data_IF_427513224154
#
_entry.id   IF_427513224154
#
_cell.length_a   1.000
_cell.length_b   1.000
_cell.length_c   1.000
_cell.angle_alpha   90.00
_cell.angle_beta   90.00
_cell.angle_gamma   90.00
#
_symmetry.space_group_name_H-M   'P 1'
#
loop_
_entity.id
_entity.type
_entity.pdbx_description
1 polymer ?
#
# COMPACT_ATOMS: atom_id res chain seq x y z
N UNK A 1 -47.33 -55.62 -32.49
CA UNK A 1 -48.02 -54.81 -31.76
C UNK A 1 -47.76 -54.17 -30.14
N UNK A 2 -47.81 -52.88 -30.11
CA UNK A 2 -48.23 -52.55 -28.64
C UNK A 2 -47.08 -52.74 -27.40
N UNK A 3 -46.44 -52.25 -27.31
CA UNK A 3 -46.12 -50.93 -26.09
C UNK A 3 -44.85 -50.64 -25.66
N UNK A 4 -44.49 -49.08 -25.46
CA UNK A 4 -43.42 -48.92 -24.10
C UNK A 4 -42.09 -48.96 -24.21
N UNK A 5 -41.06 -48.04 -24.70
CA UNK A 5 -41.02 -46.85 -24.34
C UNK A 5 -40.66 -46.95 -22.71
N UNK A 6 -39.86 -47.18 -22.34
CA UNK A 6 -39.18 -46.58 -21.19
C UNK A 6 -37.87 -45.82 -20.79
N UNK A 7 -37.41 -44.81 -20.74
CA UNK A 7 -36.12 -44.04 -21.33
C UNK A 7 -35.34 -44.53 -19.66
N UNK A 8 -34.35 -44.40 -20.35
CA UNK A 8 -33.13 -45.31 -19.55
C UNK A 8 -32.74 -43.58 -19.31
N UNK A 9 -32.94 -42.79 -18.66
CA UNK A 9 -32.76 -41.77 -17.94
C UNK A 9 -31.37 -41.78 -16.88
N UNK A 10 -30.52 -42.16 -16.95
CA UNK A 10 -29.59 -41.91 -16.10
C UNK A 10 -29.59 -41.17 -14.68
N UNK A 11 -30.17 -41.73 -13.98
CA UNK A 11 -30.17 -41.22 -12.61
C UNK A 11 -28.93 -41.30 -11.82
N UNK A 12 -28.05 -40.70 -12.43
CA UNK A 12 -26.38 -40.31 -11.81
C UNK A 12 -26.84 -39.52 -11.00
N UNK A 13 -27.21 -40.07 -9.64
CA UNK A 13 -27.21 -39.44 -8.24
C UNK A 13 -26.34 -38.08 -8.33
N UNK A 14 -26.26 -36.89 -8.78
CA UNK A 14 -25.77 -35.75 -8.46
C UNK A 14 -25.28 -35.77 -7.09
N UNK A 15 -24.80 -36.20 -6.56
CA UNK A 15 -24.26 -36.04 -5.02
C UNK A 15 -23.08 -34.65 -5.07
N UNK A 16 -23.99 -33.43 -5.25
CA UNK A 16 -22.92 -32.33 -4.88
C UNK A 16 -22.65 -32.67 -3.27
N UNK A 17 -21.29 -32.82 -3.45
CA UNK A 17 -20.49 -32.65 -2.77
C UNK A 17 -20.00 -31.24 -2.40
N UNK A 18 -21.10 -30.38 -1.18
CA UNK A 18 -21.54 -29.49 -0.88
C UNK A 18 -20.70 -29.53 0.36
N UNK A 19 -19.16 -29.56 0.00
CA UNK A 19 -17.93 -29.41 1.54
C UNK A 19 -18.39 -28.18 1.94
N UNK A 20 -19.09 -27.79 2.71
CA UNK A 20 -19.35 -26.70 3.60
C UNK A 20 -17.94 -26.58 4.42
N UNK A 21 -17.46 -25.73 3.86
CA UNK A 21 -16.29 -25.33 5.29
C UNK A 21 -16.91 -25.39 6.22
N UNK A 22 -15.91 -26.29 7.45
CA UNK A 22 -16.40 -26.47 8.50
C UNK A 22 -16.14 -25.05 9.38
N UNK A 23 -17.34 -24.98 10.03
CA UNK A 23 -17.18 -23.67 10.81
C UNK A 23 -15.96 -23.77 11.66
N UNK A 24 -15.06 -22.36 11.24
CA UNK A 24 -13.93 -22.45 11.82
C UNK A 24 -14.00 -22.27 13.44
N UNK A 25 -13.59 -23.03 14.73
CA UNK A 25 -13.68 -23.13 16.35
C UNK A 25 -12.97 -21.82 16.30
N UNK A 26 -13.86 -21.04 17.10
CA UNK A 26 -12.48 -19.61 17.79
C UNK A 26 -11.31 -20.60 18.30
N UNK A 27 -11.55 -21.59 19.19
CA UNK A 27 -10.37 -22.20 19.80
C UNK A 27 -9.24 -23.02 18.79
N UNK A 28 -9.38 -22.34 17.61
CA UNK A 28 -8.59 -22.86 16.49
C UNK A 28 -8.00 -21.65 15.98
N UNK A 29 -8.87 -20.83 16.07
CA UNK A 29 -8.16 -19.11 15.77
C UNK A 29 -7.13 -18.82 16.86
N UNK A 30 -7.38 -19.33 18.22
CA UNK A 30 -6.53 -19.05 19.45
C UNK A 30 -5.28 -19.83 19.17
N UNK A 31 -5.52 -20.70 18.44
CA UNK A 31 -3.99 -21.41 18.19
C UNK A 31 -2.83 -20.65 17.32
N UNK A 32 -3.49 -20.07 16.20
CA UNK A 32 -2.92 -19.09 15.51
C UNK A 32 -2.72 -17.90 15.92
N UNK A 33 -2.81 -17.19 17.08
CA UNK A 33 -2.23 -16.21 17.47
C UNK A 33 -1.09 -15.84 17.85
N UNK A 34 -0.15 -14.98 17.20
CA UNK A 34 1.56 -14.73 17.06
C UNK A 34 1.93 -15.79 16.16
N UNK A 35 1.37 -16.66 15.85
CA UNK A 35 2.04 -17.62 14.64
C UNK A 35 2.55 -16.74 13.53
N UNK A 36 1.58 -15.31 13.28
CA UNK A 36 1.90 -14.87 11.69
C UNK A 36 2.06 -13.96 11.48
N UNK A 37 1.99 -12.89 12.91
CA UNK A 37 2.16 -11.23 13.32
C UNK A 37 3.75 -10.68 12.63
N UNK A 38 3.34 -9.85 12.03
CA UNK A 38 4.62 -9.02 11.90
C UNK A 38 5.13 -8.32 12.86
N UNK A 39 6.62 -8.56 13.04
CA UNK A 39 6.87 -7.40 13.87
C UNK A 39 7.58 -6.44 13.33
N UNK A 40 6.48 -5.31 12.47
CA UNK A 40 7.09 -4.60 12.41
C UNK A 40 7.10 -2.92 12.98
N UNK A 41 7.79 -2.30 12.51
CA UNK A 41 8.30 -0.99 13.62
C UNK A 41 6.90 0.17 13.60
N UNK A 42 6.33 0.56 14.61
CA UNK A 42 5.48 1.79 14.59
C UNK A 42 5.57 2.76 13.56
N UNK A 43 6.66 3.20 13.23
CA UNK A 43 7.13 3.54 11.43
C UNK A 43 7.22 3.42 9.98
N UNK A 44 6.84 3.79 9.53
CA UNK A 44 6.43 3.14 8.14
C UNK A 44 5.81 3.45 7.49
N UNK A 45 6.01 2.86 5.34
CA UNK A 45 5.03 3.20 4.89
C UNK A 45 3.38 2.43 4.42
N UNK A 46 2.78 2.20 5.70
CA UNK A 46 1.80 1.80 5.83
C UNK A 46 0.67 2.15 5.43
N UNK A 47 0.66 3.56 4.30
CA UNK A 47 -0.78 3.72 3.79
C UNK A 47 -1.43 3.20 3.00
N UNK A 48 -2.59 3.76 2.94
CA UNK A 48 -3.67 2.86 1.59
C UNK A 48 -4.60 3.82 1.09
N UNK A 49 -3.93 4.87 1.16
CA UNK A 49 -4.51 5.97 0.22
C UNK A 49 -3.28 7.36 -0.63
N UNK A 50 -1.96 7.57 0.24
CA UNK A 50 -1.16 8.60 -0.24
C UNK A 50 -0.19 8.19 0.26
N UNK A 51 1.08 7.99 -1.14
CA UNK A 51 2.20 7.59 -0.61
C UNK A 51 2.53 8.57 0.88
N UNK A 52 3.94 7.92 1.62
CA UNK A 52 4.13 9.25 2.57
C UNK A 52 4.59 7.31 3.62
N UNK A 53 4.83 8.64 5.00
CA UNK A 53 5.44 7.66 5.83
C UNK A 53 3.67 8.20 7.10
N UNK A 54 3.97 7.09 7.29
CA UNK A 54 2.83 6.05 8.60
C UNK A 54 3.43 6.30 10.11
N UNK A 55 2.81 6.67 11.00
CA UNK A 55 3.17 5.98 12.45
C UNK A 55 1.47 5.39 13.35
N UNK A 56 2.00 4.29 13.64
CA UNK A 56 0.85 3.73 14.32
C UNK A 56 1.12 4.15 15.66
N UNK A 57 0.15 5.48 16.95
CA UNK A 57 1.03 5.05 18.15
C UNK A 57 0.45 4.35 19.02
N UNK A 58 -0.17 3.51 18.50
CA UNK A 58 -1.14 2.36 19.46
C UNK A 58 -2.02 1.27 18.35
N UNK A 59 -1.63 -0.24 18.17
CA UNK A 59 -1.95 -0.75 17.58
C UNK A 59 -3.74 -1.07 18.16
N UNK A 60 -4.17 -1.07 19.40
CA UNK A 60 -5.09 -1.65 19.67
C UNK A 60 -6.14 -0.76 19.59
N UNK A 61 -6.04 0.94 19.69
CA UNK A 61 -6.50 1.54 19.29
C UNK A 61 -7.01 1.97 17.79
N UNK A 62 -6.39 1.28 16.89
CA UNK A 62 -6.24 1.03 15.38
C UNK A 62 -6.33 2.69 15.06
N UNK A 63 -5.10 3.15 15.68
CA UNK A 63 -5.40 4.87 15.15
C UNK A 63 -3.64 4.63 14.08
N UNK A 64 -4.00 5.14 13.03
CA UNK A 64 -2.72 5.55 12.09
C UNK A 64 -2.56 6.96 11.89
N UNK A 65 -1.41 8.11 12.31
CA UNK A 65 -1.13 8.67 11.62
C UNK A 65 -0.61 8.94 10.34
N UNK A 66 -1.07 9.54 9.15
CA UNK A 66 -0.34 9.44 7.91
C UNK A 66 0.20 10.61 7.40
N UNK A 67 1.50 10.88 6.92
CA UNK A 67 2.04 12.41 6.18
C UNK A 67 2.51 11.79 4.68
N UNK A 68 2.02 12.37 3.69
CA UNK A 68 2.23 12.18 2.31
C UNK A 68 3.17 13.29 1.97
N UNK A 69 4.12 13.40 1.42
CA UNK A 69 4.81 14.69 1.38
C UNK A 69 5.23 13.97 -0.80
N UNK A 70 4.76 15.16 -1.43
CA UNK A 70 4.85 15.08 -2.98
C UNK A 70 5.26 16.40 -3.58
N UNK A 71 6.52 16.11 -4.44
CA UNK A 71 6.26 17.33 -5.23
C UNK A 71 4.98 17.17 -6.66
N UNK A 72 4.94 19.32 -6.70
CA UNK A 72 4.06 19.35 -8.22
C UNK A 72 5.10 20.29 -8.80
N UNK A 73 4.58 20.94 -10.08
CA UNK A 73 4.85 22.19 -10.61
C UNK A 73 4.33 23.19 -10.47
N UNK A 74 4.78 24.32 -9.85
CA UNK A 74 4.42 25.59 -9.21
C UNK A 74 3.30 25.69 -10.47
N UNK A 75 2.35 26.26 -9.83
CA UNK A 75 0.98 27.06 -10.21
C UNK A 75 0.30 25.90 -11.66
N UNK A 76 0.41 24.19 -11.34
CA UNK A 76 -0.05 23.49 -12.56
C UNK A 76 -1.00 22.65 -11.42
N UNK A 77 -1.65 21.81 -12.26
CA UNK A 77 -1.97 20.46 -11.23
C UNK A 77 -1.29 19.95 -10.57
N UNK A 78 -1.92 19.61 -9.78
CA UNK A 78 -1.42 18.55 -8.23
C UNK A 78 -1.70 17.27 -8.93
N UNK A 79 -1.17 16.28 -8.75
CA UNK A 79 -0.93 14.87 -9.06
C UNK A 79 -0.63 14.49 -7.80
N UNK A 80 -1.60 13.81 -7.04
CA UNK A 80 -1.59 13.38 -5.57
C UNK A 80 -1.16 12.12 -5.49
N UNK A 81 -0.28 11.19 -4.82
CA UNK A 81 0.36 9.83 -5.09
C UNK A 81 -0.54 8.76 -4.41
N UNK A 82 -1.74 8.84 -5.22
CA UNK A 82 -3.09 7.76 -4.54
C UNK A 82 -1.84 5.69 -5.11
N UNK A 83 -2.17 5.74 -3.57
CA UNK A 83 -1.71 3.77 -3.84
C UNK A 83 -2.13 2.93 -4.37
N UNK A 84 -3.36 3.27 -4.55
CA UNK A 84 -4.56 2.44 -5.20
C UNK A 84 -4.80 2.69 -6.70
N UNK A 85 -3.69 3.78 -7.84
CA UNK A 85 -3.36 3.48 -8.84
C UNK A 85 -2.48 4.14 -9.21
N UNK A 86 -1.97 3.82 -10.59
CA UNK A 86 -1.17 4.27 -11.46
C UNK A 86 -0.63 5.64 -11.29
N UNK A 87 0.50 6.23 -10.54
CA UNK A 87 0.79 7.19 -10.60
C UNK A 87 2.53 7.23 -10.38
N UNK A 88 3.23 8.60 -10.56
CA UNK A 88 4.47 9.23 -10.94
C UNK A 88 5.44 8.59 -10.19
N UNK A 89 4.84 8.08 -8.84
CA UNK A 89 5.50 7.61 -7.59
C UNK A 89 6.33 6.02 -7.77
N UNK A 90 7.45 5.88 -7.49
CA UNK A 90 8.29 4.71 -7.56
C UNK A 90 8.79 4.42 -5.78
N UNK A 91 8.70 3.47 -5.08
CA UNK A 91 9.78 2.82 -4.32
C UNK A 91 11.15 2.87 -4.73
N UNK A 92 11.85 3.22 -3.94
CA UNK A 92 13.18 3.82 -4.34
C UNK A 92 13.88 2.85 -3.53
N UNK A 93 14.14 3.05 -2.23
CA UNK A 93 14.99 2.24 -1.45
C UNK A 93 14.28 2.18 -0.13
N UNK A 94 14.56 1.02 0.66
CA UNK A 94 14.25 0.71 1.92
C UNK A 94 15.02 -0.09 2.83
N UNK A 95 15.62 -0.21 4.05
CA UNK A 95 16.05 -0.60 4.94
C UNK A 95 15.44 -1.60 5.31
N UNK A 96 16.17 -2.81 6.03
CA UNK A 96 15.06 -4.13 6.49
C UNK A 96 14.63 -3.74 7.27
N UNK A 97 14.96 -2.76 8.52
CA UNK A 97 14.45 -2.38 10.08
C UNK A 97 13.23 -1.34 9.21
N UNK A 98 13.27 -0.75 7.97
CA UNK A 98 12.59 0.83 7.74
C UNK A 98 12.86 1.94 8.73
N UNK A 99 13.90 2.20 9.15
CA UNK A 99 14.82 3.50 9.83
C UNK A 99 14.94 4.08 8.14
N UNK A 100 15.08 3.66 7.22
CA UNK A 100 15.32 4.62 6.18
C UNK A 100 14.58 4.04 5.12
N UNK A 101 13.78 4.91 4.77
CA UNK A 101 12.99 4.21 3.09
C UNK A 101 12.85 5.73 2.30
N UNK A 102 12.45 5.10 0.99
CA UNK A 102 12.84 6.58 0.19
C UNK A 102 11.42 6.38 -0.94
N UNK A 103 10.78 7.09 -2.03
CA UNK A 103 10.03 7.21 -3.26
C UNK A 103 10.39 8.01 -3.79
N UNK A 104 10.87 7.65 -5.51
CA UNK A 104 11.17 8.94 -6.44
C UNK A 104 9.67 9.29 -6.72
N UNK A 105 9.51 10.40 -7.16
CA UNK A 105 8.42 10.84 -7.53
C UNK A 105 8.68 11.87 -9.15
N UNK A 106 8.55 10.77 -10.16
CA UNK A 106 8.46 11.32 -11.45
C UNK A 106 7.67 12.87 -11.92
N UNK A 107 7.86 13.53 -11.87
CA UNK A 107 7.44 14.84 -12.62
C UNK A 107 7.08 15.31 -14.01
N UNK A 108 8.37 14.80 -14.91
CA UNK A 108 8.85 14.59 -15.99
C UNK A 108 9.59 13.43 -16.41
N UNK A 109 8.76 12.44 -17.48
CA UNK A 109 9.40 11.19 -17.66
C UNK A 109 10.95 11.56 -18.14
N UNK A 110 11.79 10.28 -17.96
CA UNK A 110 13.12 9.63 -18.17
C UNK A 110 13.67 10.88 -17.42
N UNK A 111 13.83 10.45 -16.48
CA UNK A 111 14.47 11.40 -15.34
C UNK A 111 14.71 12.83 -15.62
N UNK A 112 13.84 13.64 -16.25
CA UNK A 112 14.03 14.64 -16.76
C UNK A 112 13.34 15.99 -15.52
N UNK A 113 12.40 15.57 -15.04
CA UNK A 113 12.54 16.24 -13.08
C UNK A 113 11.91 14.88 -12.74
N UNK A 114 12.30 15.05 -11.20
CA UNK A 114 11.52 14.13 -10.58
C UNK A 114 12.52 14.65 -8.96
N UNK A 115 11.76 14.34 -7.69
CA UNK A 115 12.40 14.58 -6.56
C UNK A 115 11.80 12.90 -5.70
N UNK A 116 13.39 13.00 -5.22
CA UNK A 116 13.59 11.58 -4.01
C UNK A 116 13.08 12.01 -2.48
N UNK A 117 12.10 11.52 -2.17
CA UNK A 117 11.59 12.02 -1.10
C UNK A 117 12.37 10.83 -0.36
N UNK A 118 12.89 11.15 0.97
CA UNK A 118 13.27 9.83 1.88
C UNK A 118 13.05 10.13 3.43
N UNK A 119 12.83 9.17 4.15
CA UNK A 119 12.09 9.27 5.53
C UNK A 119 13.28 8.37 6.29
N UNK A 120 13.52 9.06 7.75
CA UNK A 120 15.26 8.26 7.92
C UNK A 120 14.41 8.64 9.59
N UNK A 121 15.14 7.54 10.23
CA UNK A 121 14.84 8.13 12.14
C UNK A 121 15.96 9.09 12.72
N UNK A 122 15.11 10.12 13.28
CA UNK A 122 16.11 10.56 14.01
C UNK A 122 15.68 10.25 15.32
N UNK A 123 14.74 9.73 15.86
CA UNK A 123 14.67 9.41 17.33
C UNK A 123 13.09 8.11 17.07
N UNK A 124 13.00 7.24 17.98
CA UNK A 124 11.59 6.77 18.13
C UNK A 124 10.13 7.52 17.85
N UNK A 125 10.08 8.99 18.41
CA UNK A 125 8.84 9.51 17.45
C UNK A 125 9.15 10.60 16.51
N UNK A 126 9.86 10.86 15.98
CA UNK A 126 10.63 11.37 14.68
C UNK A 126 11.24 11.33 13.80
N UNK A 127 10.76 11.51 12.61
CA UNK A 127 10.93 11.11 11.15
C UNK A 127 11.96 12.79 10.75
N UNK A 128 13.01 12.09 9.62
CA UNK A 128 13.93 13.27 8.99
C UNK A 128 13.20 13.23 7.80
N UNK A 129 12.20 14.32 7.06
CA UNK A 129 12.25 14.04 5.61
C UNK A 129 13.49 14.94 4.90
N UNK A 130 13.89 14.44 3.70
CA UNK A 130 14.83 14.79 3.01
C UNK A 130 14.00 14.71 1.39
N UNK A 131 14.14 16.27 0.57
CA UNK A 131 13.62 16.31 -0.64
C UNK A 131 14.76 16.71 -1.72
N UNK A 132 14.90 15.71 -2.22
CA UNK A 132 15.89 15.89 -3.29
C UNK A 132 15.39 16.04 -4.51
N UNK A 133 15.39 17.50 -4.99
CA UNK A 133 15.03 17.43 -6.48
C UNK A 133 15.95 17.69 -7.54
N UNK A 134 15.85 16.90 -8.61
CA UNK A 134 16.67 16.63 -9.40
C UNK A 134 15.95 17.57 -10.83
N UNK A 135 16.30 18.41 -11.53
CA UNK A 135 16.35 18.60 -13.01
C UNK A 135 16.82 18.73 -13.32
N UNK A 136 17.17 17.70 -14.75
CA UNK A 136 17.72 17.79 -15.78
C UNK A 136 17.49 18.44 -17.00
N UNK A 137 16.54 19.01 -17.24
CA UNK A 137 16.30 20.22 -18.46
C UNK A 137 17.03 21.26 -18.46
N UNK A 138 17.24 21.91 -19.58
CA UNK A 138 17.81 23.07 -19.71
C UNK A 138 17.14 24.27 -19.63
N UNK A 139 15.86 24.05 -19.33
CA UNK A 139 14.94 25.10 -18.46
C UNK A 139 14.99 25.15 -16.78
N UNK A 140 14.61 26.19 -16.41
CA UNK A 140 14.49 26.46 -14.73
C UNK A 140 13.11 25.72 -14.71
N UNK A 141 12.39 24.73 -13.98
CA UNK A 141 11.83 24.37 -13.44
C UNK A 141 11.44 24.80 -11.55
N UNK A 142 10.02 25.57 -11.82
CA UNK A 142 9.41 25.58 -10.37
C UNK A 142 8.30 24.41 -10.01
N UNK A 143 9.30 24.02 -8.58
CA UNK A 143 8.84 23.28 -8.16
C UNK A 143 7.66 23.42 -6.53
N UNK A 144 6.28 22.91 -6.08
CA UNK A 144 5.76 23.07 -4.69
C UNK A 144 5.65 21.67 -4.50
N UNK A 145 6.14 21.91 -2.89
CA UNK A 145 6.06 20.80 -2.19
C UNK A 145 5.28 20.84 -1.77
N UNK A 146 4.34 19.82 -1.57
CA UNK A 146 2.80 19.46 -1.10
C UNK A 146 3.17 18.46 0.54
N UNK A 147 2.54 18.96 1.54
CA UNK A 147 2.57 17.98 2.90
C UNK A 147 1.40 18.10 3.28
N UNK A 148 0.47 17.02 3.38
CA UNK A 148 -0.74 16.63 3.25
C UNK A 148 -0.90 15.65 4.60
N UNK A 149 -1.37 15.98 5.30
CA UNK A 149 -1.06 14.88 6.92
C UNK A 149 -2.73 14.44 7.03
N UNK A 150 -2.94 13.39 7.26
CA UNK A 150 -4.76 12.61 7.64
C UNK A 150 -4.40 11.80 8.76
N UNK A 151 -5.66 11.20 9.46
CA UNK A 151 -5.99 9.88 10.47
C UNK A 151 -6.67 8.99 9.76
#
# INVERSE_FOLDING_TARGET
>A
MKKILILFVLFFLSTNFVQSQENIKIEDLEKLANQHDLTLPDWGPYTKRYIGVSHIPDVKSGLRFDLSVFPSFYRRKVDVPNVLYENGYHPWEASPNLEYFSFRHELEWKDQVYADISYSEITSKSRLIRIECVNNTDQNQNLALNFMAYL
#
